data_IF_485492776324
#
_entry.id   IF_485492776324
#
_cell.length_a   1.000
_cell.length_b   1.000
_cell.length_c   1.000
_cell.angle_alpha   90.00
_cell.angle_beta   90.00
_cell.angle_gamma   90.00
#
_symmetry.space_group_name_H-M   'P 1'
#
loop_
_entity.id
_entity.type
_entity.pdbx_description
1 polymer ?
#
# COMPACT_ATOMS: atom_id res chain seq x y z
N UNK A 1 -9.93 -4.22 -0.22
CA UNK A 1 -8.39 -4.75 -0.58
C UNK A 1 -7.75 -4.47 0.65
N UNK A 2 -6.18 -5.09 0.47
CA UNK A 2 -4.98 -4.98 1.27
C UNK A 2 -4.69 -3.24 1.24
N UNK A 3 -4.96 -2.76 0.39
CA UNK A 3 -4.65 -1.29 -0.12
C UNK A 3 -5.94 -0.28 0.81
N UNK A 4 -7.12 -1.07 0.77
CA UNK A 4 -7.75 0.11 1.27
C UNK A 4 -7.46 -0.08 3.13
N UNK A 5 -7.08 -1.12 3.22
CA UNK A 5 -6.47 -1.06 4.89
C UNK A 5 -5.34 -0.06 4.91
N UNK A 6 -4.53 -0.07 3.74
CA UNK A 6 -3.34 0.77 3.83
C UNK A 6 -3.71 2.07 3.93
N UNK A 7 -4.73 2.51 3.06
CA UNK A 7 -5.35 3.89 2.94
C UNK A 7 -5.73 4.33 4.28
N UNK A 8 -6.55 3.15 5.03
CA UNK A 8 -6.58 3.54 6.60
C UNK A 8 -5.58 4.05 7.19
N UNK A 9 -4.88 3.14 7.40
CA UNK A 9 -3.57 3.49 8.06
C UNK A 9 -2.88 4.90 8.00
N UNK A 10 -2.71 4.98 6.50
CA UNK A 10 -2.31 6.42 6.35
C UNK A 10 -2.97 7.99 7.32
N UNK A 11 -4.71 7.58 7.04
CA UNK A 11 -5.54 8.29 7.58
C UNK A 11 -5.32 8.36 9.35
N UNK A 12 -5.08 7.13 10.07
CA UNK A 12 -4.50 7.14 11.18
C UNK A 12 -3.76 7.85 11.83
N UNK A 13 -2.32 8.39 10.49
CA UNK A 13 -1.28 8.74 11.26
C UNK A 13 -1.29 9.93 10.80
N UNK A 14 -2.02 10.51 9.65
CA UNK A 14 -2.32 12.28 9.80
C UNK A 14 -2.70 12.88 10.66
N UNK A 15 -2.63 13.65 10.91
CA UNK A 15 -2.84 14.39 12.37
C UNK A 15 -2.51 13.95 13.70
N UNK A 16 -2.41 12.21 13.77
CA UNK A 16 -1.68 11.97 14.99
C UNK A 16 -0.60 11.48 15.08
N UNK A 17 0.65 12.41 14.68
CA UNK A 17 1.72 12.46 15.15
C UNK A 17 2.10 14.09 15.72
N UNK A 18 3.35 13.80 16.88
CA UNK A 18 3.91 14.90 17.49
C UNK A 18 4.44 16.13 16.18
N UNK A 19 4.99 15.43 15.06
CA UNK A 19 5.68 16.08 14.35
C UNK A 19 5.36 15.99 13.16
N UNK A 20 5.57 17.17 11.84
CA UNK A 20 4.96 17.11 10.68
C UNK A 20 5.42 15.79 9.15
N UNK A 21 6.45 15.47 10.15
CA UNK A 21 7.04 14.13 9.78
C UNK A 21 6.09 13.12 9.24
N UNK A 22 4.93 12.89 9.96
CA UNK A 22 3.91 11.69 9.90
C UNK A 22 2.97 12.03 8.64
N UNK A 23 2.66 13.47 8.60
CA UNK A 23 1.99 13.66 7.67
C UNK A 23 2.61 13.79 5.96
N UNK A 24 3.70 13.98 6.21
CA UNK A 24 4.29 14.22 5.36
C UNK A 24 5.09 12.46 4.55
N UNK A 25 4.44 11.87 5.20
CA UNK A 25 4.85 10.13 4.87
C UNK A 25 3.55 9.99 4.55
N UNK A 26 2.29 10.16 4.96
CA UNK A 26 1.11 9.81 5.09
C UNK A 26 0.17 10.40 3.59
N UNK A 27 0.64 11.53 3.23
CA UNK A 27 0.07 12.33 2.08
C UNK A 27 0.35 11.40 0.79
N UNK A 28 2.14 10.92 0.62
CA UNK A 28 1.94 11.19 -0.27
C UNK A 28 1.68 9.47 -1.01
N UNK A 29 1.35 8.68 0.16
CA UNK A 29 0.79 7.46 0.34
C UNK A 29 -0.69 7.73 -0.17
N UNK A 30 -1.80 8.12 0.37
CA UNK A 30 -2.87 8.63 0.27
C UNK A 30 -2.98 9.33 -1.76
N UNK A 31 -2.10 9.93 -2.01
CA UNK A 31 -1.89 11.08 -3.41
C UNK A 31 -1.59 9.44 -4.46
N UNK A 32 -0.60 8.45 -4.13
CA UNK A 32 -0.67 7.22 -4.79
C UNK A 32 -1.75 6.19 -5.02
N UNK A 33 -2.98 5.72 -3.70
CA UNK A 33 -3.92 5.52 -3.75
C UNK A 33 -5.00 6.24 -4.99
N UNK A 34 -4.95 7.50 -4.61
CA UNK A 34 -5.91 8.10 -5.45
C UNK A 34 -5.77 8.35 -6.85
N UNK A 35 -4.72 8.43 -6.99
CA UNK A 35 -4.01 8.39 -8.56
C UNK A 35 -3.84 6.95 -9.47
N UNK A 36 -2.95 6.16 -8.61
CA UNK A 36 -2.52 4.75 -9.34
C UNK A 36 -3.04 3.56 -8.61
N UNK A 37 -4.07 3.73 -7.79
CA UNK A 37 -5.08 1.94 -7.66
C UNK A 37 -4.61 1.26 -8.81
N UNK A 38 -5.13 1.64 -10.06
CA UNK A 38 -5.39 0.27 -10.96
C UNK A 38 -3.58 -0.33 -11.22
N UNK A 39 -2.73 0.80 -11.06
CA UNK A 39 -1.75 0.16 -11.67
C UNK A 39 -0.92 -1.16 -10.51
N UNK A 40 -1.12 -0.32 -9.36
CA UNK A 40 -0.50 -0.77 -7.83
C UNK A 40 -1.58 -1.99 -7.39
N UNK A 41 -2.82 -2.58 -7.75
CA UNK A 41 -3.50 -3.81 -8.11
C UNK A 41 -2.84 -4.70 -9.05
N UNK A 42 -2.23 -3.83 -10.43
CA UNK A 42 -1.63 -4.82 -11.78
C UNK A 42 -0.52 -5.34 -11.33
N UNK A 43 0.47 -4.62 -10.56
CA UNK A 43 1.55 -4.61 -9.92
C UNK A 43 1.60 -6.00 -8.56
N UNK A 44 0.74 -5.68 -7.91
CA UNK A 44 0.46 -6.73 -6.93
C UNK A 44 -0.38 -8.16 -7.30
N UNK A 45 -1.04 -8.07 -8.37
CA UNK A 45 -1.55 -9.48 -9.48
C UNK A 45 -0.53 -9.92 -10.19
N UNK A 46 0.40 -9.38 -10.58
CA UNK A 46 1.49 -9.52 -11.65
C UNK A 46 2.61 -10.65 -10.59
N UNK A 47 3.00 -9.72 -9.75
CA UNK A 47 4.04 -10.33 -8.08
C UNK A 47 3.29 -11.29 -7.84
N UNK A 48 1.95 -11.47 -7.68
CA UNK A 48 1.13 -12.83 -6.67
C UNK A 48 1.24 -14.03 -8.08
N UNK A 49 1.44 -14.17 -9.32
CA UNK A 49 1.14 -14.60 -10.13
C UNK A 49 3.16 -15.02 -10.83
N UNK A 50 3.50 -14.26 -9.86
CA UNK A 50 4.89 -14.56 -10.29
C UNK A 50 5.88 -15.68 -9.22
N UNK A 51 4.75 -15.24 -8.13
CA UNK A 51 5.48 -15.74 -7.03
C UNK A 51 4.98 -17.65 -6.61
N UNK A 52 3.79 -17.92 -7.29
CA UNK A 52 3.17 -19.28 -7.41
C UNK A 52 3.50 -19.91 -7.40
N UNK A 53 4.63 -19.90 -8.18
CA UNK A 53 5.58 -21.58 -8.23
C UNK A 53 7.09 -21.46 -7.47
N UNK A 54 6.92 -20.17 -6.19
CA UNK A 54 8.02 -20.33 -5.42
C UNK A 54 7.50 -20.72 -4.18
N UNK A 55 5.98 -20.54 -3.71
CA UNK A 55 5.68 -20.55 -2.69
C UNK A 55 4.92 -22.20 -2.57
N UNK A 56 5.17 -22.80 -3.98
CA UNK A 56 4.67 -24.21 -4.14
C UNK A 56 6.07 -25.13 -3.54
N UNK A 57 7.33 -24.54 -3.84
CA UNK A 57 8.46 -25.28 -3.77
C UNK A 57 8.79 -25.01 -2.06
N UNK A 58 8.27 -24.33 -1.56
CA UNK A 58 8.53 -24.14 -0.01
C UNK A 58 7.90 -24.91 0.90
N UNK A 59 6.80 -25.10 0.58
CA UNK A 59 5.99 -26.76 1.42
C UNK A 59 6.26 -28.01 1.28
#
# INVERSE_FOLDING_TARGET
SEIDTLDQVTRQIEGHTICALGDAAAWPIQGLIRHFCPEMEERIAAYKRRAAPMRMAAE
#
